data_IF_969366754478
#
_entry.id   IF_969366754478
#
_cell.length_a   1.000
_cell.length_b   1.000
_cell.length_c   1.000
_cell.angle_alpha   90.00
_cell.angle_beta   90.00
_cell.angle_gamma   90.00
#
_symmetry.space_group_name_H-M   'P 1'
#
loop_
_entity.id
_entity.type
_entity.pdbx_description
1 polymer ?
#
# COMPACT_ATOMS: atom_id res chain seq x y z
N UNK A 1 17.87 27.79 -20.87
CA UNK A 1 17.83 26.79 -21.24
C UNK A 1 16.01 26.52 -20.40
N UNK A 2 15.18 26.62 -20.87
CA UNK A 2 13.86 26.11 -20.04
C UNK A 2 14.01 24.82 -19.25
N UNK A 3 13.72 25.69 -17.87
CA UNK A 3 14.05 24.32 -17.17
C UNK A 3 12.64 23.63 -17.25
N UNK A 4 12.48 22.53 -17.62
CA UNK A 4 11.81 21.15 -17.55
C UNK A 4 10.78 21.28 -16.33
N UNK A 5 9.92 21.23 -16.83
CA UNK A 5 8.38 21.38 -15.73
C UNK A 5 8.34 20.37 -14.87
N UNK A 6 7.90 20.00 -13.54
CA UNK A 6 7.41 18.69 -12.57
C UNK A 6 6.78 17.81 -13.27
N UNK A 7 5.92 18.01 -13.50
CA UNK A 7 4.47 16.94 -14.34
C UNK A 7 5.70 16.38 -15.22
N UNK A 8 6.00 17.30 -16.69
CA UNK A 8 6.88 16.57 -17.93
C UNK A 8 7.79 15.46 -17.06
N UNK A 9 8.52 16.04 -16.07
CA UNK A 9 9.85 15.27 -15.78
C UNK A 9 8.97 14.01 -15.06
N UNK A 10 8.07 14.50 -14.29
CA UNK A 10 7.87 12.90 -13.64
C UNK A 10 6.70 12.12 -14.58
N UNK A 11 5.98 12.14 -15.26
CA UNK A 11 6.05 11.75 -16.78
C UNK A 11 7.25 10.66 -17.45
N UNK A 12 7.79 11.21 -17.75
CA UNK A 12 9.55 11.27 -18.22
C UNK A 12 9.39 9.71 -17.49
N UNK A 13 9.77 10.08 -16.25
CA UNK A 13 10.20 8.99 -14.97
C UNK A 13 9.25 7.74 -14.92
N UNK A 14 7.91 7.91 -15.14
CA UNK A 14 6.99 7.03 -14.84
C UNK A 14 6.99 6.27 -16.41
N UNK A 15 7.40 6.86 -17.33
CA UNK A 15 7.48 5.95 -18.74
C UNK A 15 8.63 5.13 -18.54
N UNK A 16 9.43 5.57 -18.11
CA UNK A 16 11.08 5.09 -17.72
C UNK A 16 10.94 3.53 -16.85
N UNK A 17 10.35 4.04 -16.11
CA UNK A 17 9.98 2.98 -14.61
C UNK A 17 9.07 2.00 -15.35
N UNK A 18 8.28 2.40 -16.45
CA UNK A 18 7.06 0.95 -16.30
C UNK A 18 7.51 0.18 -17.30
N UNK A 19 8.31 0.92 -18.59
CA UNK A 19 9.38 -0.04 -19.60
C UNK A 19 10.11 -0.67 -18.73
N UNK A 20 10.91 -0.16 -17.85
CA UNK A 20 11.97 -0.88 -17.17
C UNK A 20 11.35 -2.29 -16.22
N UNK A 21 10.39 -1.55 -15.87
CA UNK A 21 9.73 -3.31 -14.80
C UNK A 21 8.94 -4.18 -16.18
N UNK A 22 8.45 -3.93 -17.38
CA UNK A 22 8.01 -4.75 -18.01
C UNK A 22 8.88 -5.49 -18.82
N UNK A 23 10.56 -5.04 -19.09
CA UNK A 23 11.61 -5.64 -19.32
C UNK A 23 12.21 -6.19 -18.33
N UNK A 24 12.07 -6.34 -17.06
CA UNK A 24 12.28 -6.90 -15.50
C UNK A 24 11.53 -8.26 -15.53
N UNK A 25 10.28 -8.44 -15.89
CA UNK A 25 9.38 -9.32 -16.29
C UNK A 25 9.83 -10.28 -17.22
N UNK A 26 10.26 -9.94 -18.31
CA UNK A 26 10.35 -10.87 -19.29
C UNK A 26 11.82 -11.20 -18.90
N UNK A 27 13.02 -10.75 -18.19
CA UNK A 27 14.17 -11.55 -17.99
C UNK A 27 13.99 -12.26 -17.14
N UNK A 28 13.26 -12.50 -15.99
CA UNK A 28 13.10 -13.69 -15.07
C UNK A 28 11.85 -13.53 -14.35
N UNK A 29 11.32 -15.27 -14.23
CA UNK A 29 10.09 -15.38 -13.92
C UNK A 29 10.11 -16.14 -12.42
N UNK A 30 11.34 -15.80 -11.65
CA UNK A 30 10.79 -16.15 -10.05
C UNK A 30 10.72 -15.32 -9.25
N UNK A 31 9.72 -15.07 -8.78
CA UNK A 31 9.21 -13.79 -8.00
C UNK A 31 10.12 -13.05 -7.42
N UNK A 32 10.79 -13.37 -6.20
CA UNK A 32 11.87 -13.05 -5.40
C UNK A 32 12.80 -12.12 -5.86
N UNK A 33 13.72 -12.55 -6.88
CA UNK A 33 14.59 -11.90 -7.93
C UNK A 33 13.69 -10.75 -8.68
N UNK A 34 12.63 -11.14 -9.32
CA UNK A 34 12.00 -10.13 -10.39
C UNK A 34 11.51 -8.73 -9.36
N UNK A 35 11.04 -9.75 -8.12
CA UNK A 35 10.53 -8.12 -7.59
C UNK A 35 11.47 -7.20 -6.37
N UNK A 36 12.58 -7.96 -6.65
CA UNK A 36 13.58 -7.33 -5.76
C UNK A 36 14.54 -6.62 -6.98
N UNK A 37 14.35 -7.03 -8.36
CA UNK A 37 14.63 -5.86 -9.07
C UNK A 37 13.91 -4.58 -9.96
N UNK A 38 12.60 -4.79 -9.65
CA UNK A 38 11.39 -3.62 -9.24
C UNK A 38 12.34 -2.87 -8.23
N UNK A 39 12.26 -3.18 -7.27
CA UNK A 39 12.71 -2.35 -6.13
C UNK A 39 13.78 -1.84 -6.33
N UNK A 40 14.99 -2.10 -7.24
CA UNK A 40 16.20 -1.28 -7.26
C UNK A 40 16.01 -0.19 -8.19
N UNK A 41 15.12 -0.67 -9.66
CA UNK A 41 14.74 0.16 -10.47
C UNK A 41 13.78 1.21 -9.78
N UNK A 42 13.09 1.05 -8.82
CA UNK A 42 11.62 2.24 -8.63
C UNK A 42 12.86 2.99 -7.51
N UNK A 43 14.21 2.86 -6.78
CA UNK A 43 14.70 3.30 -5.69
C UNK A 43 15.46 4.30 -6.54
N UNK A 44 16.27 3.97 -7.80
CA UNK A 44 16.87 4.71 -8.67
C UNK A 44 15.84 5.85 -9.39
N UNK A 45 14.75 4.98 -9.46
CA UNK A 45 13.50 7.11 -10.02
C UNK A 45 13.03 7.63 -9.06
N UNK A 46 13.31 6.67 -7.65
CA UNK A 46 12.87 7.84 -6.61
C UNK A 46 13.91 8.74 -6.19
N UNK A 47 14.83 8.31 -6.52
CA UNK A 47 16.66 9.35 -6.12
C UNK A 47 16.63 10.21 -7.91
N UNK A 48 16.46 10.38 -8.66
CA UNK A 48 16.09 10.83 -9.58
C UNK A 48 15.48 11.85 -9.63
N UNK A 49 14.26 11.29 -9.17
CA UNK A 49 13.04 12.71 -8.63
C UNK A 49 13.44 13.40 -7.58
N UNK A 50 13.85 12.73 -6.44
CA UNK A 50 14.17 13.70 -4.94
C UNK A 50 15.45 14.35 -5.64
N UNK A 51 16.50 14.34 -6.35
CA UNK A 51 17.88 15.29 -6.68
C UNK A 51 17.25 15.93 -7.72
N UNK A 52 16.28 16.34 -8.83
CA UNK A 52 15.30 16.97 -9.58
C UNK A 52 14.32 17.98 -8.35
N UNK A 53 13.86 17.45 -7.20
CA UNK A 53 12.85 18.32 -6.44
C UNK A 53 13.56 18.77 -5.69
N UNK A 54 14.72 18.65 -5.48
CA UNK A 54 15.91 19.37 -4.73
C UNK A 54 16.16 20.81 -5.31
N UNK A 55 16.00 21.01 -6.51
CA UNK A 55 16.61 21.68 -7.33
C UNK A 55 15.57 22.88 -7.89
N UNK A 56 14.25 21.99 -7.82
CA UNK A 56 13.14 22.37 -8.40
C UNK A 56 12.56 23.77 -7.85
N UNK A 57 12.01 24.72 -8.01
CA UNK A 57 11.04 25.60 -7.41
C UNK A 57 10.06 25.59 -7.16
N UNK A 58 8.68 24.91 -7.45
CA UNK A 58 7.43 25.11 -7.20
C UNK A 58 6.85 26.42 -7.76
N UNK A 59 6.38 26.44 -9.00
CA UNK A 59 5.86 27.38 -9.27
C UNK A 59 4.57 28.38 -8.44
N UNK A 60 3.93 27.31 -7.88
CA UNK A 60 2.83 27.72 -6.70
C UNK A 60 2.59 26.74 -6.06
N UNK A 61 1.63 27.04 -5.05
CA UNK A 61 1.37 26.06 -4.02
C UNK A 61 0.36 24.72 -4.27
N UNK A 62 -0.61 25.13 -5.84
CA UNK A 62 -1.28 24.29 -6.02
C UNK A 62 -0.52 23.42 -6.62
N UNK A 63 0.46 23.77 -7.72
CA UNK A 63 1.77 22.53 -8.15
C UNK A 63 2.31 21.51 -7.07
N UNK A 64 2.83 22.75 -6.27
CA UNK A 64 3.38 21.57 -4.69
C UNK A 64 2.53 21.05 -4.48
N UNK A 65 1.54 21.03 -4.31
CA UNK A 65 -0.34 19.83 -3.77
C UNK A 65 0.14 19.01 -4.85
N UNK A 66 -0.41 19.03 -5.77
CA UNK A 66 -0.40 18.28 -7.20
C UNK A 66 0.68 17.20 -6.74
N UNK A 67 2.34 17.62 -6.97
CA UNK A 67 3.27 16.94 -6.63
C UNK A 67 3.29 16.18 -5.82
N UNK A 68 2.79 16.47 -4.40
CA UNK A 68 2.85 15.72 -3.20
C UNK A 68 1.50 14.61 -2.43
N UNK A 69 0.82 15.29 -3.30
CA UNK A 69 -0.63 14.45 -3.12
C UNK A 69 -1.02 13.42 -4.61
N UNK A 70 -0.80 13.96 -5.55
CA UNK A 70 -0.94 12.62 -6.55
C UNK A 70 0.44 12.42 -7.40
N UNK A 71 1.46 12.95 -7.65
CA UNK A 71 2.41 12.44 -8.32
C UNK A 71 3.52 11.45 -7.50
N UNK A 72 3.98 12.14 -6.55
CA UNK A 72 5.26 11.36 -5.86
C UNK A 72 4.50 9.86 -5.07
N UNK A 73 3.42 10.14 -4.85
CA UNK A 73 2.46 9.09 -3.64
C UNK A 73 2.66 7.70 -4.67
N UNK A 74 2.32 8.04 -6.44
CA UNK A 74 1.94 6.88 -7.29
C UNK A 74 3.57 6.20 -7.38
N UNK A 75 5.19 7.05 -7.51
CA UNK A 75 5.76 5.76 -7.39
C UNK A 75 6.03 5.59 -5.81
N UNK A 76 5.86 5.91 -5.02
CA UNK A 76 6.49 5.94 -3.81
C UNK A 76 5.33 4.33 -3.85
N UNK A 77 4.19 4.25 -4.06
CA UNK A 77 3.18 3.04 -3.46
C UNK A 77 3.53 1.90 -4.12
N UNK A 78 4.63 2.12 -5.28
CA UNK A 78 4.97 0.67 -6.08
C UNK A 78 6.00 0.09 -5.29
N UNK A 79 7.36 1.35 -4.97
CA UNK A 79 8.29 0.77 -4.20
C UNK A 79 7.74 0.05 -2.27
N UNK A 80 6.53 0.44 -1.83
CA UNK A 80 5.95 -0.30 -0.50
C UNK A 80 5.31 -1.56 -0.93
N UNK A 81 4.86 -1.46 -2.37
CA UNK A 81 3.99 -2.74 -3.22
C UNK A 81 4.54 -4.03 -2.87
N UNK A 82 6.02 -3.48 -3.71
CA UNK A 82 7.21 -4.66 -4.04
C UNK A 82 8.03 -5.24 -2.69
N UNK A 83 7.95 -3.91 -2.02
CA UNK A 83 8.71 -4.53 -0.68
C UNK A 83 7.70 -5.38 0.43
N UNK A 84 6.68 -4.85 0.52
CA UNK A 84 5.40 -5.80 1.24
C UNK A 84 5.42 -7.25 0.55
N UNK A 85 5.47 -7.46 -1.05
CA UNK A 85 5.25 -8.74 -1.68
C UNK A 85 6.46 -9.63 -1.56
N UNK A 86 8.04 -8.87 -1.26
CA UNK A 86 9.25 -9.48 -1.18
C UNK A 86 8.91 -10.06 0.16
N UNK A 87 8.98 -9.27 1.13
CA UNK A 87 9.03 -9.59 2.61
C UNK A 87 7.53 -10.93 2.84
N UNK A 88 6.26 -10.40 2.10
CA UNK A 88 5.60 -11.83 2.47
C UNK A 88 6.00 -12.95 1.74
N UNK A 89 6.49 -13.16 0.92
CA UNK A 89 7.49 -13.97 -0.05
C UNK A 89 8.46 -14.61 1.10
N UNK A 90 9.57 -14.15 1.87
CA UNK A 90 10.65 -14.58 2.19
C UNK A 90 10.38 -15.25 3.86
N UNK A 91 8.96 -14.38 4.23
CA UNK A 91 8.41 -14.70 5.81
C UNK A 91 7.18 -16.11 5.35
N UNK A 92 7.32 -16.38 4.04
CA UNK A 92 6.07 -17.76 4.27
C UNK A 92 6.40 -18.86 4.38
N UNK A 93 5.53 -19.55 5.16
CA UNK A 93 5.94 -20.59 5.96
C UNK A 93 6.00 -22.02 4.65
N UNK A 94 6.67 -23.15 5.12
CA UNK A 94 6.92 -24.03 4.17
C UNK A 94 5.54 -24.93 4.54
N UNK A 95 5.08 -25.13 5.12
CA UNK A 95 3.03 -25.44 5.56
C UNK A 95 2.16 -24.94 4.39
N UNK A 96 1.80 -25.68 3.60
CA UNK A 96 0.92 -25.14 2.64
C UNK A 96 -0.18 -24.78 2.90
N UNK A 97 -0.86 -25.61 4.00
CA UNK A 97 -2.02 -25.10 4.67
C UNK A 97 -1.73 -23.94 5.60
N UNK A 98 -0.72 -23.71 5.93
CA UNK A 98 -0.73 -22.25 6.73
C UNK A 98 -0.21 -21.00 5.54
N UNK A 99 0.04 -20.94 4.79
CA UNK A 99 0.42 -20.40 3.38
C UNK A 99 -0.67 -19.20 3.44
N UNK A 100 -1.87 -19.85 3.16
CA UNK A 100 -3.19 -18.90 3.27
C UNK A 100 -3.59 -18.14 4.44
N UNK A 101 -3.06 -18.41 6.13
CA UNK A 101 -3.30 -17.44 6.71
C UNK A 101 -2.24 -16.48 6.93
N UNK A 102 -1.21 -16.98 6.54
CA UNK A 102 0.07 -15.83 6.35
C UNK A 102 0.03 -14.54 5.88
N UNK A 103 -0.66 -14.84 4.32
CA UNK A 103 -1.11 -13.92 3.77
C UNK A 103 -2.45 -13.07 3.98
N UNK A 104 -3.49 -13.30 5.05
CA UNK A 104 -4.74 -12.91 5.83
C UNK A 104 -4.28 -12.09 6.67
N UNK A 105 -3.11 -13.04 7.25
CA UNK A 105 -2.21 -11.80 8.56
C UNK A 105 -1.48 -11.04 8.41
N UNK A 106 -0.77 -10.78 7.14
CA UNK A 106 -0.09 -9.73 6.10
C UNK A 106 -1.29 -8.80 6.00
N UNK A 107 -2.25 -9.26 5.38
CA UNK A 107 -3.36 -8.24 5.35
C UNK A 107 -3.93 -7.52 6.32
N UNK A 108 -4.44 -8.20 7.48
CA UNK A 108 -4.61 -7.13 8.70
C UNK A 108 -3.87 -6.60 9.19
N UNK A 109 -1.96 -6.33 8.82
CA UNK A 109 -0.98 -5.41 9.48
C UNK A 109 -1.23 -4.40 8.65
N UNK A 110 -1.91 -4.44 7.48
CA UNK A 110 -2.15 -3.42 6.49
C UNK A 110 -2.95 -2.55 7.12
N UNK A 111 -4.23 -3.30 7.39
CA UNK A 111 -5.68 -2.89 7.44
C UNK A 111 -5.15 -2.07 8.94
N UNK A 112 -4.46 -2.67 9.83
CA UNK A 112 -4.41 -1.62 10.90
C UNK A 112 -3.50 -0.71 11.02
N UNK A 113 -2.18 -0.21 9.82
CA UNK A 113 -2.03 0.96 9.49
C UNK A 113 -2.94 2.01 9.25
N UNK A 114 -3.85 1.44 7.74
CA UNK A 114 -5.03 2.21 7.36
C UNK A 114 -6.14 2.87 8.72
N UNK A 115 -5.96 1.73 9.15
CA UNK A 115 -7.54 2.01 10.78
C UNK A 115 -6.70 3.10 11.48
N UNK A 116 -5.19 3.28 11.95
CA UNK A 116 -4.73 4.13 12.45
C UNK A 116 -4.06 5.10 11.93
N UNK A 117 -4.83 5.63 10.81
CA UNK A 117 -4.67 6.82 9.63
C UNK A 117 -5.93 7.42 8.91
N UNK A 118 -7.15 6.90 10.32
CA UNK A 118 -8.31 6.39 9.30
C UNK A 118 -8.94 8.24 9.11
N UNK A 119 -8.74 9.17 9.61
CA UNK A 119 -9.27 10.26 9.69
C UNK A 119 -8.84 11.16 7.98
N UNK A 120 -7.64 10.95 8.05
CA UNK A 120 -6.75 11.20 6.38
C UNK A 120 -6.93 10.26 5.47
N UNK A 121 -7.25 9.20 5.81
CA UNK A 121 -7.52 8.01 4.98
C UNK A 121 -9.26 8.56 4.09
N UNK A 122 -10.24 8.88 4.92
CA UNK A 122 -11.57 9.43 4.75
C UNK A 122 -11.40 10.93 4.07
N UNK A 123 -10.66 11.59 4.34
CA UNK A 123 -10.31 12.69 3.84
C UNK A 123 -9.80 12.86 2.51
N UNK A 124 -8.71 11.83 2.46
CA UNK A 124 -8.05 11.26 1.06
C UNK A 124 -9.24 10.85 -0.25
N UNK A 125 -10.09 9.92 0.58
CA UNK A 125 -11.25 9.02 -0.55
C UNK A 125 -12.49 10.40 -0.87
N UNK A 126 -12.95 10.81 0.28
CA UNK A 126 -13.91 11.68 -0.07
C UNK A 126 -13.40 13.10 -1.23
N UNK A 127 -12.30 12.71 -1.70
CA UNK A 127 -11.95 14.00 -2.56
C UNK A 127 -11.98 15.54 -1.80
N UNK A 128 -12.14 15.34 -0.58
CA UNK A 128 -12.00 16.64 -0.18
C UNK A 128 -10.34 17.09 -0.25
N UNK A 129 -10.48 18.53 -0.50
CA UNK A 129 -9.19 19.86 -0.84
C UNK A 129 -9.23 20.56 0.39
N UNK A 130 -9.97 21.02 1.52
CA UNK A 130 -9.97 21.55 2.31
C UNK A 130 -8.50 21.68 3.40
N UNK A 131 -7.90 20.83 3.62
CA UNK A 131 -6.41 20.31 3.70
C UNK A 131 -5.38 20.54 3.12
N UNK A 132 -5.58 20.42 2.13
CA UNK A 132 -4.84 19.82 0.54
C UNK A 132 -3.05 20.83 0.90
N UNK A 133 -2.96 22.05 1.79
CA UNK A 133 -1.87 22.85 1.95
C UNK A 133 -1.18 22.34 3.13
N UNK A 134 -2.17 21.93 3.89
CA UNK A 134 -1.55 21.42 5.39
C UNK A 134 -0.93 20.16 4.90
N UNK A 135 -1.46 18.99 4.37
CA UNK A 135 -1.02 17.79 4.22
C UNK A 135 0.00 17.77 3.10
N UNK A 136 0.10 18.50 2.42
CA UNK A 136 0.85 18.30 0.88
C UNK A 136 1.59 19.48 0.35
N UNK A 137 1.99 20.37 1.25
CA UNK A 137 2.95 21.25 1.42
C UNK A 137 4.04 21.11 2.41
N UNK A 138 5.30 21.63 1.78
CA UNK A 138 6.51 21.31 2.62
C UNK A 138 6.10 22.82 4.38
N UNK A 139 7.20 21.94 4.72
CA UNK A 139 6.82 22.61 6.24
C UNK A 139 6.19 23.05 6.91
N UNK A 140 4.66 22.91 6.40
CA UNK A 140 3.45 23.06 7.00
C UNK A 140 2.64 21.60 7.48
N UNK A 141 3.16 20.62 7.63
CA UNK A 141 2.38 19.18 7.64
C UNK A 141 2.79 19.42 9.12
N UNK A 142 2.02 18.90 9.99
CA UNK A 142 2.16 18.64 11.95
C UNK A 142 2.61 17.41 11.95
N UNK A 143 2.96 16.41 11.04
CA UNK A 143 3.91 15.50 11.05
C UNK A 143 5.13 15.47 10.81
N UNK A 144 5.68 15.06 12.18
CA UNK A 144 6.94 15.32 12.28
C UNK A 144 7.83 13.78 12.97
N UNK A 145 8.42 13.39 11.67
CA UNK A 145 9.55 12.00 11.89
C UNK A 145 10.67 12.38 11.62
N UNK A 146 11.57 12.15 13.08
CA UNK A 146 12.82 12.55 12.98
C UNK A 146 13.67 12.09 11.60
N UNK A 147 13.47 11.16 10.98
CA UNK A 147 14.14 11.05 9.82
C UNK A 147 13.16 11.53 8.44
N UNK A 148 12.55 12.38 8.65
CA UNK A 148 11.70 12.63 7.34
C UNK A 148 12.48 13.73 6.45
N UNK A 149 12.76 13.49 5.52
CA UNK A 149 13.30 14.85 4.56
C UNK A 149 12.09 15.96 4.34
N UNK A 150 12.09 17.14 5.00
CA UNK A 150 11.13 17.77 5.08
C UNK A 150 11.23 18.60 3.07
N UNK A 151 12.05 18.42 2.77
CA UNK A 151 12.54 18.87 1.46
C UNK A 151 11.97 17.88 -0.12
N UNK A 152 11.83 16.72 0.40
CA UNK A 152 11.38 15.63 -0.11
C UNK A 152 10.17 14.92 0.35
N UNK A 153 9.50 15.25 1.24
CA UNK A 153 8.18 14.68 2.20
C UNK A 153 7.26 15.76 3.05
N UNK A 154 6.20 15.81 2.87
CA UNK A 154 5.30 16.14 3.71
C UNK A 154 4.88 15.26 4.98
N UNK A 155 5.36 14.41 4.66
CA UNK A 155 4.79 13.09 6.00
C UNK A 155 3.29 12.25 4.90
N UNK A 156 2.61 13.25 5.10
CA UNK A 156 1.28 12.88 4.47
C UNK A 156 1.46 12.55 3.31
N UNK A 157 2.03 12.46 2.50
CA UNK A 157 2.75 12.03 0.94
C UNK A 157 3.05 10.57 1.10
N UNK A 158 3.83 10.27 2.44
CA UNK A 158 4.05 8.71 2.73
C UNK A 158 3.14 8.13 3.25
N UNK A 159 2.04 8.31 3.77
CA UNK A 159 0.95 7.72 4.33
C UNK A 159 -0.01 7.39 3.29
N UNK A 160 -0.54 8.50 2.40
CA UNK A 160 -0.95 8.05 1.40
C UNK A 160 -0.41 7.25 0.41
N UNK A 161 1.26 6.98 -0.07
CA UNK A 161 1.69 6.13 -0.35
C UNK A 161 1.64 4.73 0.19
N UNK A 162 1.34 4.23 1.16
CA UNK A 162 1.48 3.24 2.16
C UNK A 162 -0.22 2.65 1.70
N UNK A 163 -1.39 3.89 1.91
CA UNK A 163 -2.72 3.46 1.37
C UNK A 163 -2.90 3.35 0.28
N UNK A 164 -2.38 3.53 -0.74
CA UNK A 164 -2.44 3.24 -2.11
C UNK A 164 -1.58 2.15 -2.80
N UNK A 165 -0.37 1.41 -1.68
CA UNK A 165 -0.17 0.28 -2.04
C UNK A 165 -0.42 -0.70 -1.24
N UNK A 166 -1.42 -0.35 -0.24
CA UNK A 166 -2.36 -1.82 0.57
C UNK A 166 -3.55 -1.95 -0.70
N UNK A 167 -3.96 -0.95 -1.34
CA UNK A 167 -4.94 -1.37 -1.90
C UNK A 167 -4.34 -2.45 -3.74
N UNK A 168 -3.05 -2.08 -4.19
CA UNK A 168 -2.42 -3.05 -4.72
C UNK A 168 -1.73 -4.85 -4.22
N UNK A 169 -1.38 -4.60 -2.67
CA UNK A 169 -1.33 -5.57 -1.96
C UNK A 169 -2.69 -6.79 -1.79
N UNK A 170 -3.78 -5.87 -1.48
CA UNK A 170 -5.18 -6.83 -1.32
C UNK A 170 -5.29 -7.02 -2.38
N UNK A 171 -5.16 -6.51 -3.98
CA UNK A 171 -5.82 -7.16 -4.90
C UNK A 171 -4.60 -8.31 -5.62
N UNK A 172 -3.51 -8.10 -5.26
CA UNK A 172 -2.40 -9.38 -5.14
C UNK A 172 -2.74 -10.80 -4.49
N UNK A 173 -2.93 -10.57 -2.97
CA UNK A 173 -3.36 -11.63 -2.39
C UNK A 173 -4.70 -11.89 -2.35
N UNK A 174 -5.81 -11.33 -3.23
CA UNK A 174 -6.95 -11.58 -3.27
C UNK A 174 -6.74 -12.81 -4.33
N UNK A 175 -6.02 -12.71 -5.66
CA UNK A 175 -6.02 -12.97 -6.56
C UNK A 175 -4.76 -14.16 -6.52
N UNK A 176 -3.77 -14.31 -5.51
CA UNK A 176 -3.34 -15.33 -4.77
C UNK A 176 -4.19 -16.69 -4.01
N UNK A 177 -4.85 -16.20 -3.53
CA UNK A 177 -5.73 -17.09 -2.53
C UNK A 177 -6.38 -17.71 -3.58
N UNK A 178 -7.27 -16.74 -4.51
CA UNK A 178 -8.25 -17.39 -5.46
C UNK A 178 -7.61 -18.64 -6.47
N UNK A 179 -6.19 -18.47 -6.84
CA UNK A 179 -5.22 -19.43 -7.76
C UNK A 179 -5.45 -20.59 -6.80
N UNK A 180 -4.64 -20.21 -5.81
CA UNK A 180 -4.41 -21.29 -4.65
C UNK A 180 -5.62 -22.28 -4.60
N UNK A 181 -6.85 -22.10 -4.52
CA UNK A 181 -8.14 -22.61 -4.36
C UNK A 181 -8.93 -23.20 -5.17
N UNK A 182 -7.91 -23.03 -6.28
CA UNK A 182 -8.60 -23.83 -7.98
C UNK A 182 -7.45 -25.30 -8.74
N UNK A 183 -6.71 -25.31 -7.32
CA UNK A 183 -6.06 -26.73 -7.58
C UNK A 183 -6.33 -27.62 -7.16
N UNK A 184 -6.92 -29.00 -7.37
CA UNK A 184 -7.49 -29.86 -7.59
C UNK A 184 -7.31 -30.86 -6.10
N UNK A 185 -6.34 -30.52 -5.79
CA UNK A 185 -5.82 -31.47 -4.64
C UNK A 185 -6.13 -31.00 -3.21
N UNK A 186 -6.89 -29.63 -2.91
CA UNK A 186 -7.54 -29.43 -1.77
C UNK A 186 -8.56 -29.77 -2.09
N UNK A 187 -9.68 -31.02 -1.34
CA UNK A 187 -10.50 -31.24 -1.42
C UNK A 187 -11.50 -29.79 -0.70
N UNK A 188 -12.02 -29.17 -1.87
CA UNK A 188 -13.22 -28.18 -1.58
C UNK A 188 -13.90 -28.59 -0.47
N UNK A 189 -13.81 -28.34 0.55
CA UNK A 189 -15.19 -28.44 1.16
C UNK A 189 -16.29 -27.33 1.47
N UNK A 190 -17.36 -28.37 0.42
CA UNK A 190 -18.04 -27.00 -0.40
C UNK A 190 -19.16 -27.32 0.69
N UNK A 191 -19.45 -26.25 1.58
CA UNK A 191 -20.60 -25.86 2.56
C UNK A 191 -21.83 -26.59 1.56
N UNK A 192 -22.55 -27.14 1.90
CA UNK A 192 -23.63 -27.94 1.20
C UNK A 192 -24.82 -27.39 2.21
N UNK A 193 -24.63 -26.80 3.66
CA UNK A 193 -25.98 -26.50 3.90
C UNK A 193 -26.48 -25.29 3.41
N UNK A 194 -27.91 -25.10 3.33
CA UNK A 194 -28.19 -23.70 3.27
C UNK A 194 -27.74 -22.53 3.59
N UNK A 195 -27.97 -21.19 3.34
CA UNK A 195 -27.38 -20.18 3.62
C UNK A 195 -28.06 -19.79 4.52
N UNK A 196 -28.92 -20.09 5.52
CA UNK A 196 -30.09 -19.87 6.63
C UNK A 196 -28.86 -20.73 7.57
N UNK A 197 -28.34 -21.66 7.34
CA UNK A 197 -27.45 -22.48 8.71
C UNK A 197 -26.19 -21.57 8.48
N UNK A 198 -25.63 -21.44 7.60
CA UNK A 198 -24.89 -20.17 7.97
C UNK A 198 -24.70 -19.10 8.50
N UNK A 199 -25.85 -18.16 8.46
CA UNK A 199 -26.32 -17.26 9.15
C UNK A 199 -26.43 -17.67 11.24
N UNK A 200 -27.16 -18.85 11.17
CA UNK A 200 -27.10 -19.37 12.53
C UNK A 200 -25.97 -19.90 12.87
N UNK A 201 -25.34 -19.96 12.08
CA UNK A 201 -23.26 -20.46 12.81
C UNK A 201 -23.10 -19.62 13.19
N UNK A 202 -23.13 -17.91 12.41
CA UNK A 202 -22.46 -16.84 12.67
C UNK A 202 -23.75 -16.46 13.75
N UNK A 203 -24.74 -16.54 14.49
CA UNK A 203 -25.26 -15.91 15.39
C UNK A 203 -24.82 -16.61 16.83
N UNK A 204 -24.58 -18.14 16.55
CA UNK A 204 -24.43 -18.86 17.70
C UNK A 204 -23.00 -18.81 17.98
N UNK A 205 -22.37 -18.47 17.18
CA UNK A 205 -20.68 -18.03 17.50
C UNK A 205 -21.02 -16.23 18.07
N UNK A 206 -21.39 -15.83 17.85
CA UNK A 206 -21.73 -14.69 18.58
C UNK A 206 -22.26 -14.54 19.88
N UNK A 207 -23.11 -15.36 19.76
CA UNK A 207 -23.95 -15.05 21.47
C UNK A 207 -22.50 -16.08 21.98
N UNK A 208 -21.95 -16.77 21.60
CA UNK A 208 -21.01 -17.66 22.99
C UNK A 208 -19.18 -16.65 22.92
N UNK A 209 -19.10 -15.75 22.58
CA UNK A 209 -18.52 -14.33 23.13
C UNK A 209 -18.83 -14.10 24.91
N UNK A 210 -17.63 -14.81 25.65
CA UNK A 210 -18.07 -14.25 27.15
C UNK A 210 -18.19 -13.37 27.35
N UNK A 211 -19.15 -12.18 27.81
CA UNK A 211 -19.49 -11.09 28.22
C UNK A 211 -18.77 -11.02 30.08
N UNK A 212 -17.70 -10.22 29.78
CA UNK A 212 -16.83 -10.14 31.59
C UNK A 212 -18.07 -9.48 32.03
N UNK A 213 -18.71 -10.55 33.06
CA UNK A 213 -19.29 -9.69 34.01
C UNK A 213 -18.18 -9.20 35.06
N UNK A 214 -18.21 -7.89 34.78
CA UNK A 214 -18.16 -6.95 36.29
C UNK A 214 -19.05 -7.38 37.31
N UNK A 215 -18.25 -7.72 38.40
CA UNK A 215 -19.28 -8.11 39.30
C UNK A 215 -18.82 -7.08 40.33
N UNK A 216 -19.82 -5.66 40.69
CA UNK A 216 -19.66 -4.94 41.85
C UNK A 216 -20.14 -5.83 42.82
N UNK A 217 -19.13 -5.74 43.58
CA UNK A 217 -19.63 -5.68 45.33
C UNK A 217 -19.28 -4.66 46.13
N UNK A 218 -19.96 -4.05 46.74
CA UNK A 218 -20.54 -3.54 48.18
C UNK A 218 -19.25 -2.76 49.08
#
# INVERSE_FOLDING_TARGET
MKTIDINTYSTQLQDKLRSRIEAIAGETTEFVPRSSKCLVAIQEVLTDLKQFVYKYEFQSRMEEVEFFKDTKPTFLSQYYYYDSLVTMKISEPVDQDRIRFHYIDELGKQQEFVRANQDFYIYCVSGATHFDEQYFTRGKSLFKAPDLDTRFSTGHDNILARILANHMIRAYVDKYIKQSTTDPGISSLKWTAKKADLVELIYALHEKSPESRSSGKS
#
